data_IF_971005804567
#
_entry.id   IF_971005804567
#
_cell.length_a   1.000
_cell.length_b   1.000
_cell.length_c   1.000
_cell.angle_alpha   90.00
_cell.angle_beta   90.00
_cell.angle_gamma   90.00
#
_symmetry.space_group_name_H-M   'P 1'
#
loop_
_entity.id
_entity.type
_entity.pdbx_description
1 polymer ?
#
# COMPACT_ATOMS: atom_id res chain seq x y z
N UNK A 1 -3.31 -12.07 8.94
CA UNK A 1 -2.05 -12.20 8.18
C UNK A 1 -1.47 -11.80 6.92
N UNK A 2 -0.51 -10.86 6.67
CA UNK A 2 -0.09 -10.97 5.18
C UNK A 2 1.48 -11.55 5.55
N UNK A 3 1.68 -11.91 4.36
CA UNK A 3 2.78 -13.36 4.55
C UNK A 3 3.92 -12.17 3.99
N UNK A 4 5.05 -12.59 3.63
CA UNK A 4 6.38 -11.93 3.11
C UNK A 4 6.22 -11.98 1.77
N UNK A 5 6.32 -11.16 0.80
CA UNK A 5 6.24 -11.47 -0.92
C UNK A 5 5.00 -10.60 -1.47
N UNK A 6 3.63 -10.69 -0.13
CA UNK A 6 2.42 -9.94 -0.68
C UNK A 6 2.71 -8.16 -1.13
N UNK A 7 1.65 -8.08 -1.73
CA UNK A 7 2.17 -6.59 -2.73
C UNK A 7 1.02 -6.05 -3.11
N UNK A 8 0.46 -5.25 -3.48
CA UNK A 8 -0.63 -4.32 -3.44
C UNK A 8 -1.64 -4.75 -2.75
N UNK A 9 -1.34 -4.84 -1.48
CA UNK A 9 -1.97 -4.98 -0.19
C UNK A 9 -2.93 -3.54 -0.36
N UNK A 10 -3.86 -4.08 0.05
CA UNK A 10 -5.10 -3.00 0.11
C UNK A 10 -6.11 -3.57 1.56
N UNK A 11 -5.96 -2.97 2.96
CA UNK A 11 -7.28 -3.28 4.10
C UNK A 11 -7.77 -2.09 4.32
N UNK A 12 -9.26 -2.32 4.64
CA UNK A 12 -10.53 -1.22 4.60
C UNK A 12 -10.94 -1.40 5.59
N UNK A 13 -10.85 -0.90 6.84
CA UNK A 13 -12.02 -0.88 8.19
C UNK A 13 -13.14 0.42 8.04
N UNK A 14 -14.54 -0.45 8.23
CA UNK A 14 -15.37 0.61 8.29
C UNK A 14 -16.22 0.59 9.74
N UNK A 15 -16.86 1.70 9.75
CA UNK A 15 -17.78 1.78 10.76
C UNK A 15 -18.97 0.70 10.75
N UNK A 16 -19.25 0.32 12.51
CA UNK A 16 -20.28 -0.43 11.90
C UNK A 16 -21.72 0.73 11.69
N UNK A 17 -22.53 0.44 10.73
CA UNK A 17 -23.98 1.18 10.23
C UNK A 17 -23.15 2.04 9.40
N UNK A 18 -22.18 2.37 9.42
CA UNK A 18 -21.22 3.41 9.10
C UNK A 18 -21.24 4.45 9.93
N UNK A 19 -20.88 4.35 11.34
CA UNK A 19 -20.34 5.43 12.49
C UNK A 19 -19.05 5.43 12.07
N UNK A 20 -18.29 6.99 11.64
CA UNK A 20 -17.16 6.97 11.62
C UNK A 20 -16.75 7.23 12.96
N UNK A 21 -16.43 6.61 14.30
CA UNK A 21 -16.02 6.48 15.25
C UNK A 21 -17.12 5.25 16.40
N UNK A 22 -16.58 4.49 15.60
CA UNK A 22 -16.96 2.72 16.12
C UNK A 22 -15.86 1.97 17.08
N UNK A 23 -15.07 3.10 17.26
CA UNK A 23 -14.35 2.61 18.63
C UNK A 23 -12.79 1.55 18.51
N UNK A 24 -13.55 0.85 16.77
CA UNK A 24 -12.63 0.24 16.30
C UNK A 24 -11.22 0.55 15.11
N UNK A 25 -10.21 0.26 15.30
CA UNK A 25 -8.93 0.37 14.35
C UNK A 25 -7.79 -0.75 13.79
N UNK A 26 -7.78 -0.27 13.03
CA UNK A 26 -6.15 -1.05 12.40
C UNK A 26 -5.42 -0.67 13.29
N UNK A 27 -4.79 -2.02 13.23
CA UNK A 27 -3.29 -2.61 14.07
C UNK A 27 -2.32 -3.30 12.81
N UNK A 28 -1.12 -2.91 12.89
CA UNK A 28 -0.23 -3.49 12.73
C UNK A 28 0.97 -4.39 13.54
N UNK A 29 1.40 -5.45 13.79
CA UNK A 29 2.68 -6.02 14.20
C UNK A 29 3.36 -6.66 13.20
N UNK A 30 4.92 -6.85 13.29
CA UNK A 30 5.70 -7.38 12.84
C UNK A 30 5.68 -9.20 12.96
N UNK A 31 6.39 -9.70 12.61
CA UNK A 31 6.56 -11.20 13.07
C UNK A 31 6.74 -11.80 13.84
N UNK A 32 7.48 -10.53 15.05
CA UNK A 32 7.75 -10.66 16.38
C UNK A 32 6.76 -10.22 17.48
N UNK A 33 5.89 -9.63 16.85
CA UNK A 33 4.84 -9.82 17.59
C UNK A 33 4.20 -8.05 18.31
N UNK A 34 5.66 -7.12 17.96
CA UNK A 34 5.81 -5.68 18.46
C UNK A 34 4.94 -5.21 17.35
N UNK A 35 4.01 -4.25 17.92
CA UNK A 35 3.46 -3.20 17.03
C UNK A 35 4.12 -2.31 16.09
N UNK A 36 4.03 -1.53 15.29
CA UNK A 36 4.82 -0.84 13.81
C UNK A 36 3.74 0.07 13.71
N UNK A 37 2.69 -0.28 13.85
CA UNK A 37 1.18 0.96 13.97
C UNK A 37 0.34 0.51 15.10
N UNK A 38 -0.29 1.48 15.01
CA UNK A 38 -1.81 1.80 16.44
C UNK A 38 -1.57 0.15 17.61
N UNK A 39 -1.26 0.79 18.52
CA UNK A 39 -0.94 -0.77 19.89
C UNK A 39 -0.47 0.31 21.35
N UNK A 40 -0.28 -0.90 21.71
CA UNK A 40 0.19 -0.45 23.12
C UNK A 40 -0.14 0.82 23.73
N UNK A 41 -1.58 0.96 23.90
CA UNK A 41 -2.39 2.18 24.78
C UNK A 41 -2.04 3.28 23.20
N UNK A 42 -1.84 3.22 21.76
CA UNK A 42 -1.32 4.47 21.15
C UNK A 42 -1.78 3.80 19.66
N UNK A 43 -3.07 5.39 19.50
CA UNK A 43 -3.61 5.51 18.28
C UNK A 43 -3.24 6.58 17.23
N UNK A 44 -3.59 6.60 16.26
CA UNK A 44 -3.06 7.36 15.18
C UNK A 44 -4.00 7.67 14.54
N UNK A 45 -4.82 9.38 14.88
CA UNK A 45 -5.75 9.80 14.08
C UNK A 45 -5.57 10.17 12.77
N UNK A 46 -3.91 10.59 12.27
CA UNK A 46 -4.15 11.19 10.71
C UNK A 46 -3.19 10.28 9.88
N UNK A 47 -3.13 10.11 9.28
CA UNK A 47 -2.34 9.88 7.75
C UNK A 47 -0.89 9.32 8.43
N UNK A 48 -0.29 8.34 8.49
CA UNK A 48 1.42 7.59 8.85
C UNK A 48 1.58 6.74 7.61
N UNK A 49 3.21 7.21 7.63
CA UNK A 49 3.91 6.45 6.43
C UNK A 49 4.68 5.35 7.70
N UNK A 50 4.62 3.61 7.49
CA UNK A 50 5.41 2.59 8.09
C UNK A 50 6.26 1.97 7.30
N UNK A 51 7.63 2.15 7.23
CA UNK A 51 8.54 1.26 7.18
C UNK A 51 8.88 0.19 7.20
N UNK A 52 8.68 -0.65 6.65
CA UNK A 52 9.04 -2.15 7.09
C UNK A 52 9.90 -2.64 5.94
N UNK A 53 11.07 -3.07 6.79
CA UNK A 53 12.55 -3.41 5.64
C UNK A 53 12.19 -3.30 4.51
N UNK A 54 12.49 -2.28 4.29
CA UNK A 54 12.14 -1.60 2.89
C UNK A 54 10.61 -1.05 2.10
N UNK A 55 9.55 -2.49 2.67
CA UNK A 55 8.09 -2.04 1.88
C UNK A 55 7.06 -0.61 2.87
N UNK A 56 6.42 0.09 2.02
CA UNK A 56 6.30 1.29 2.70
C UNK A 56 4.90 0.95 2.72
N UNK A 57 4.24 1.00 3.92
CA UNK A 57 2.52 1.25 4.18
C UNK A 57 1.89 2.37 4.78
N UNK A 58 0.92 2.95 4.02
CA UNK A 58 0.67 3.89 4.60
C UNK A 58 -0.69 3.25 5.14
N UNK A 59 -1.05 4.43 5.92
CA UNK A 59 -2.19 4.52 6.76
C UNK A 59 -3.06 5.89 6.45
N UNK A 60 -4.24 5.41 6.61
CA UNK A 60 -4.73 6.87 6.84
C UNK A 60 -5.68 7.29 7.73
N UNK A 61 -5.53 6.72 8.79
CA UNK A 61 -5.83 7.36 10.30
C UNK A 61 -7.11 6.90 10.90
N UNK A 62 -7.51 7.26 11.98
CA UNK A 62 -8.73 6.77 12.27
C UNK A 62 -10.20 7.57 12.26
N UNK A 63 -9.58 8.90 12.39
CA UNK A 63 -10.68 10.22 11.61
C UNK A 63 -11.29 9.98 10.34
N UNK A 64 -10.80 8.91 9.33
CA UNK A 64 -11.41 8.81 8.12
C UNK A 64 -12.82 7.59 8.52
N UNK A 65 -13.12 8.37 7.36
CA UNK A 65 -14.67 7.50 7.02
C UNK A 65 -14.60 5.64 6.95
N UNK A 66 -13.18 5.64 6.50
CA UNK A 66 -12.95 4.55 5.88
C UNK A 66 -11.12 4.06 6.04
N UNK A 67 -11.24 3.56 7.32
CA UNK A 67 -9.54 3.29 7.82
C UNK A 67 -8.95 2.76 7.01
N UNK A 68 -7.63 3.14 6.34
CA UNK A 68 -7.12 2.10 5.34
C UNK A 68 -5.97 1.96 5.58
N UNK A 69 -5.10 1.26 4.98
CA UNK A 69 -3.69 0.51 5.18
C UNK A 69 -3.19 -0.43 3.95
N UNK A 70 -2.55 0.71 3.04
CA UNK A 70 -1.90 0.54 2.10
C UNK A 70 -0.35 -0.06 1.74
N UNK A 71 -0.30 -1.03 1.20
CA UNK A 71 1.21 -1.32 0.52
C UNK A 71 1.32 -1.51 -1.10
N UNK A 72 2.30 -0.95 -1.79
CA UNK A 72 2.52 -1.30 -3.09
C UNK A 72 3.48 -2.36 -3.23
N UNK A 73 4.70 -2.20 -2.68
CA UNK A 73 5.67 -3.10 -2.72
C UNK A 73 5.59 -4.51 -2.09
N UNK A 74 5.87 -5.50 -2.56
CA UNK A 74 6.44 -6.42 -1.91
C UNK A 74 7.13 -6.70 -0.67
N UNK A 75 5.90 -7.39 0.52
CA UNK A 75 6.67 -7.18 2.01
C UNK A 75 7.74 -8.00 1.73
N UNK A 76 9.14 -7.68 3.08
CA UNK A 76 10.39 -8.69 2.88
C UNK A 76 9.94 -9.09 4.25
N UNK A 77 8.96 -9.20 5.12
CA UNK A 77 8.69 -9.95 5.93
C UNK A 77 6.83 -9.70 6.24
N UNK A 78 6.83 -11.01 6.97
CA UNK A 78 5.13 -11.18 6.98
C UNK A 78 4.72 -10.64 8.01
N UNK A 79 3.54 -9.81 8.28
CA UNK A 79 2.50 -8.64 9.15
C UNK A 79 1.11 -9.33 9.78
N UNK A 80 1.40 -9.10 11.06
CA UNK A 80 -0.24 -9.08 11.57
C UNK A 80 -0.98 -8.24 11.31
N UNK A 81 -2.16 -7.98 10.88
CA UNK A 81 -3.17 -6.89 10.84
C UNK A 81 -4.21 -7.51 11.89
N UNK A 82 -4.42 -6.36 12.48
CA UNK A 82 -5.42 -6.55 13.83
C UNK A 82 -6.33 -5.51 13.93
N UNK A 83 -7.61 -5.77 13.92
CA UNK A 83 -8.44 -4.83 14.34
C UNK A 83 -8.87 -4.83 15.90
N UNK A 84 -8.67 -3.41 16.51
CA UNK A 84 -8.58 -3.44 17.89
C UNK A 84 -9.90 -2.28 18.02
N UNK A 85 -10.50 -2.62 19.21
CA UNK A 85 -11.06 -1.72 19.73
C UNK A 85 -11.02 -1.14 20.86
N UNK A 86 -11.61 0.53 21.43
CA UNK A 86 -11.50 1.13 22.77
C UNK A 86 -12.91 1.12 23.35
N UNK A 87 -13.65 -0.19 23.88
CA UNK A 87 -14.60 0.68 24.48
C UNK A 87 -15.89 -0.46 24.21
N UNK A 88 -17.07 0.04 23.05
CA UNK A 88 -17.89 -0.90 23.16
C UNK A 88 -17.32 -1.51 21.78
N UNK A 89 -17.38 -3.11 22.03
CA UNK A 89 -16.83 -3.86 20.56
C UNK A 89 -18.31 -4.03 19.50
N UNK A 90 -18.03 -3.47 18.84
CA UNK A 90 -18.93 -3.18 17.71
C UNK A 90 -18.37 -4.17 16.47
N UNK A 91 -19.10 -5.20 15.44
CA UNK A 91 -18.91 -6.02 14.44
C UNK A 91 -17.94 -5.05 13.66
N UNK A 92 -16.58 -5.44 13.63
CA UNK A 92 -15.88 -4.73 12.49
C UNK A 92 -15.88 -5.13 11.27
N UNK A 93 -16.22 -4.15 10.40
CA UNK A 93 -16.68 -4.59 8.46
C UNK A 93 -14.88 -4.40 7.89
N UNK A 94 -14.37 -5.51 7.65
CA UNK A 94 -13.18 -5.40 7.12
C UNK A 94 -13.12 -6.23 6.29
N UNK A 95 -12.40 -4.98 4.86
CA UNK A 95 -12.22 -5.97 3.13
C UNK A 95 -10.80 -5.56 3.13
N UNK A 96 -10.24 -6.97 2.32
CA UNK A 96 -8.82 -6.95 2.26
C UNK A 96 -8.01 -7.85 0.94
N UNK A 97 -7.04 -7.45 0.31
CA UNK A 97 -6.66 -7.63 -0.76
C UNK A 97 -5.14 -7.29 -0.98
N UNK A 98 -4.36 -8.55 -1.68
CA UNK A 98 -3.25 -8.18 -1.75
C UNK A 98 -3.01 -9.46 -2.70
N UNK A 99 -1.46 -9.60 -3.25
CA UNK A 99 -1.43 -10.22 -4.42
C UNK A 99 -0.13 -11.14 -3.50
N UNK A 100 0.10 -12.35 -4.11
CA UNK A 100 1.44 -13.50 -4.49
C UNK A 100 2.01 -13.55 -5.53
N UNK A 101 3.43 -13.46 -5.19
CA UNK A 101 4.36 -14.02 -6.55
C UNK A 101 4.22 -15.22 -6.66
N UNK A 102 3.73 -15.77 -7.97
CA UNK A 102 3.19 -17.22 -8.70
C UNK A 102 4.54 -17.51 -8.58
N UNK A 103 5.01 -18.83 -8.02
CA UNK A 103 6.03 -20.10 -8.11
C UNK A 103 6.02 -20.09 -9.88
N UNK A 104 7.28 -19.80 -10.25
CA UNK A 104 7.66 -20.65 -11.55
C UNK A 104 7.71 -22.03 -11.08
N UNK A 105 6.75 -23.29 -11.40
CA UNK A 105 7.10 -24.63 -11.39
C UNK A 105 7.36 -24.49 -12.26
N UNK A 106 9.42 -25.22 -12.68
CA UNK A 106 9.56 -26.01 -13.27
C UNK A 106 10.75 -26.34 -12.55
N UNK A 107 10.92 -28.17 -12.13
CA UNK A 107 11.79 -28.47 -11.34
C UNK A 107 11.29 -28.71 -9.50
N UNK A 108 10.64 -29.93 -9.03
CA UNK A 108 11.26 -31.50 -8.73
C UNK A 108 10.07 -31.96 -8.55
N UNK A 109 10.06 -32.89 -9.50
CA UNK A 109 9.75 -34.30 -9.32
C UNK A 109 10.22 -34.99 -8.30
N UNK A 110 10.01 -35.24 -7.27
CA UNK A 110 10.41 -36.42 -6.45
C UNK A 110 9.71 -36.62 -5.18
N UNK A 111 8.24 -37.40 -4.86
CA UNK A 111 8.21 -38.12 -3.67
C UNK A 111 6.88 -38.93 -4.23
N UNK A 112 7.18 -40.32 -5.07
CA UNK A 112 6.52 -41.33 -4.86
C UNK A 112 6.94 -42.50 -3.74
N UNK A 113 6.24 -43.03 -3.28
CA UNK A 113 5.86 -43.91 -2.50
C UNK A 113 5.51 -43.91 -0.87
N UNK A 114 4.83 -44.54 -0.56
CA UNK A 114 3.65 -45.66 -0.82
C UNK A 114 2.23 -45.98 0.20
N UNK A 115 1.61 -46.43 -0.35
CA UNK A 115 0.90 -47.99 -0.92
C UNK A 115 0.41 -48.79 0.07
N UNK A 116 -0.77 -49.02 0.05
CA UNK A 116 -1.95 -50.29 0.28
C UNK A 116 -3.31 -49.73 -0.11
N UNK A 117 -3.84 -50.40 -1.13
CA UNK A 117 -4.44 -51.81 -1.11
C UNK A 117 -6.04 -52.21 -0.54
N UNK A 118 -6.94 -52.39 -1.48
CA UNK A 118 -7.60 -53.51 -1.68
C UNK A 118 -9.08 -53.16 -2.83
N UNK A 119 -8.61 -53.56 -4.13
CA UNK A 119 -9.10 -54.61 -4.24
C UNK A 119 -10.18 -55.52 -4.16
N UNK A 120 -11.21 -55.33 -5.16
CA UNK A 120 -12.10 -56.18 -6.11
C UNK A 120 -13.45 -56.29 -5.56
N UNK A 121 -14.93 -56.40 -6.54
CA UNK A 121 -15.66 -57.48 -6.76
C UNK A 121 -16.31 -56.56 -7.61
N UNK A 122 -16.50 -56.87 -9.10
CA UNK A 122 -17.31 -56.33 -10.02
C UNK A 122 -18.95 -57.89 -10.47
N UNK A 123 -19.95 -57.34 -9.93
CA UNK A 123 -21.05 -57.57 -10.97
C UNK A 123 -22.41 -56.94 -10.74
N UNK A 124 -23.23 -57.11 -11.67
CA UNK A 124 -24.30 -55.81 -12.30
C UNK A 124 -25.75 -56.20 -11.59
N UNK A 125 -26.29 -55.24 -11.47
CA UNK A 125 -27.55 -55.33 -12.03
C UNK A 125 -28.87 -54.56 -11.16
N UNK A 126 -29.35 -53.71 -12.49
CA UNK A 126 -30.47 -53.03 -12.57
C UNK A 126 -30.99 -51.66 -11.55
N UNK A 127 -31.38 -50.70 -12.94
CA UNK A 127 -32.04 -49.84 -12.67
C UNK A 127 -32.59 -48.62 -11.51
N UNK A 128 -31.61 -47.72 -11.67
CA UNK A 128 -32.77 -46.15 -12.40
C UNK A 128 -32.04 -45.26 -13.55
N UNK A 129 -32.03 -44.82 -14.24
CA UNK A 129 -31.57 -43.91 -14.73
C UNK A 129 -32.22 -42.57 -14.15
N UNK A 130 -31.53 -41.43 -13.72
CA UNK A 130 -31.96 -39.97 -13.59
C UNK A 130 -30.33 -39.49 -14.78
N UNK A 131 -30.36 -39.02 -15.89
CA UNK A 131 -30.34 -38.23 -16.57
C UNK A 131 -30.09 -37.09 -15.56
N UNK A 132 -29.23 -36.32 -14.93
CA UNK A 132 -29.19 -34.86 -14.55
C UNK A 132 -28.35 -34.20 -15.50
N UNK A 133 -29.00 -34.04 -16.85
CA UNK A 133 -28.29 -33.27 -17.68
C UNK A 133 -27.90 -31.99 -17.34
N UNK A 134 -26.73 -31.51 -17.00
CA UNK A 134 -25.89 -30.26 -16.74
C UNK A 134 -26.03 -29.60 -17.78
N UNK A 135 -26.67 -28.38 -17.56
CA UNK A 135 -27.13 -27.32 -18.83
C UNK A 135 -25.69 -26.98 -18.87
N UNK A 136 -25.22 -26.88 -19.69
CA UNK A 136 -23.82 -26.37 -20.47
C UNK A 136 -24.23 -24.71 -19.96
N UNK A 137 -24.15 -24.20 -19.36
CA UNK A 137 -24.50 -22.60 -19.37
C UNK A 137 -23.12 -22.11 -20.67
N UNK A 138 -23.26 -22.19 -21.68
CA UNK A 138 -21.88 -20.83 -21.45
C UNK A 138 -22.27 -19.55 -21.22
N UNK A 139 -21.55 -19.58 -19.97
CA UNK A 139 -21.72 -18.16 -19.89
C UNK A 139 -21.16 -17.35 -20.56
N UNK A 140 -21.81 -15.94 -20.45
CA UNK A 140 -21.80 -14.63 -21.50
C UNK A 140 -19.84 -14.31 -20.53
N UNK A 141 -18.82 -14.32 -21.81
CA UNK A 141 -18.06 -14.19 -21.72
C UNK A 141 -17.71 -12.24 -21.78
N UNK A 142 -17.39 -12.13 -20.16
CA UNK A 142 -17.15 -10.95 -19.71
C UNK A 142 -15.41 -10.55 -19.23
N UNK A 143 -15.36 -9.44 -19.98
CA UNK A 143 -13.64 -8.94 -19.65
C UNK A 143 -13.65 -7.57 -19.11
N UNK A 144 -12.45 -7.53 -18.52
CA UNK A 144 -12.01 -6.23 -17.64
C UNK A 144 -11.54 -5.51 -18.80
N UNK A 145 -12.20 -4.33 -18.82
CA UNK A 145 -11.98 -3.08 -19.61
C UNK A 145 -11.52 -2.04 -19.20
N UNK A 146 -9.84 -1.36 -18.91
CA UNK A 146 -9.29 -0.25 -18.71
C UNK A 146 -9.17 1.01 -19.49
N UNK A 147 -9.69 2.17 -18.91
CA UNK A 147 -9.37 3.18 -19.55
C UNK A 147 -7.81 3.74 -18.97
N UNK A 148 -7.81 5.04 -20.21
CA UNK A 148 -6.05 5.46 -19.79
C UNK A 148 -5.93 5.91 -18.39
N UNK A 149 -4.80 6.06 -17.97
CA UNK A 149 -4.00 6.35 -16.50
C UNK A 149 -4.36 8.35 -16.97
N UNK A 150 -5.59 8.67 -15.65
CA UNK A 150 -5.30 9.97 -15.43
C UNK A 150 -4.19 10.59 -15.06
N UNK A 151 -4.27 12.22 -14.89
CA UNK A 151 -2.62 12.76 -14.70
C UNK A 151 -2.12 12.33 -13.22
N UNK A 152 -1.33 12.63 -13.09
CA UNK A 152 -0.03 12.41 -11.79
C UNK A 152 -0.55 13.42 -10.48
N UNK A 153 -1.31 12.82 -9.42
CA UNK A 153 -1.99 13.65 -8.48
C UNK A 153 -0.91 14.81 -7.76
N UNK A 154 -0.17 14.62 -8.25
CA UNK A 154 1.12 15.78 -7.80
C UNK A 154 2.37 15.76 -8.96
N UNK A 155 3.24 17.01 -9.08
CA UNK A 155 4.07 17.07 -9.68
C UNK A 155 5.53 16.89 -9.48
N UNK A 156 6.08 16.39 -8.48
CA UNK A 156 6.83 15.63 -7.73
C UNK A 156 6.39 14.88 -6.47
N UNK A 157 6.90 13.98 -6.08
CA UNK A 157 7.18 13.29 -5.21
C UNK A 157 6.07 11.82 -5.25
N UNK A 158 5.60 11.14 -4.30
CA UNK A 158 4.98 9.69 -4.38
C UNK A 158 3.44 10.21 -4.72
N UNK A 159 2.92 10.37 -6.08
CA UNK A 159 1.57 10.54 -6.25
C UNK A 159 0.97 9.33 -6.65
N UNK A 160 -0.35 9.36 -7.19
CA UNK A 160 -0.95 8.46 -7.21
C UNK A 160 -1.60 9.07 -8.96
N UNK A 161 -1.49 7.94 -9.89
CA UNK A 161 -2.68 7.97 -11.27
C UNK A 161 -3.99 6.80 -10.95
N UNK A 162 -4.86 7.47 -11.27
CA UNK A 162 -6.24 6.62 -11.09
C UNK A 162 -6.36 5.85 -12.72
N UNK A 163 -7.08 5.22 -13.05
CA UNK A 163 -7.94 4.74 -14.61
C UNK A 163 -9.02 3.78 -14.29
N UNK A 164 -9.85 4.35 -14.85
CA UNK A 164 -11.36 3.42 -14.75
C UNK A 164 -11.13 2.27 -15.19
N UNK A 165 -11.78 1.30 -14.31
CA UNK A 165 -11.55 -0.28 -14.88
C UNK A 165 -13.12 -0.89 -14.65
N UNK A 166 -13.65 -1.28 -15.84
CA UNK A 166 -15.15 -1.85 -15.86
C UNK A 166 -15.13 -3.05 -16.42
N UNK A 167 -15.86 -4.14 -15.86
CA UNK A 167 -16.32 -5.31 -16.50
C UNK A 167 -17.44 -4.90 -17.27
N UNK A 168 -17.38 -5.54 -18.91
CA UNK A 168 -17.86 -5.79 -19.53
C UNK A 168 -18.42 -7.02 -20.67
N UNK A 169 -19.70 -7.11 -20.52
CA UNK A 169 -19.55 -8.47 -21.46
C UNK A 169 -19.27 -8.35 -23.17
N UNK A 170 -19.32 -9.08 -23.50
CA UNK A 170 -19.11 -9.77 -25.31
C UNK A 170 -19.80 -8.04 -26.02
N UNK A 171 -20.94 -7.89 -25.82
CA UNK A 171 -22.18 -6.93 -26.06
C UNK A 171 -21.64 -4.98 -25.78
N UNK A 172 -20.31 -4.93 -25.08
CA UNK A 172 -19.65 -3.66 -24.54
C UNK A 172 -20.82 -3.34 -23.35
N UNK A 173 -21.11 -4.44 -22.98
CA UNK A 173 -22.69 -3.68 -21.80
C UNK A 173 -21.80 -4.03 -20.57
N UNK A 174 -22.26 -2.75 -19.39
CA UNK A 174 -21.35 -3.15 -17.92
C UNK A 174 -22.36 -4.27 -17.59
N UNK A 175 -21.08 -5.33 -17.04
CA UNK A 175 -21.70 -6.54 -16.74
C UNK A 175 -20.92 -7.17 -15.25
N UNK A 176 -21.29 -7.63 -14.10
CA UNK A 176 -21.25 -7.83 -12.92
C UNK A 176 -20.03 -9.51 -12.78
N UNK A 177 -20.21 -10.09 -13.77
CA UNK A 177 -19.83 -11.65 -13.90
C UNK A 177 -18.46 -11.90 -14.06
N UNK A 178 -17.38 -10.55 -14.27
CA UNK A 178 -16.10 -10.92 -14.49
C UNK A 178 -15.16 -11.52 -13.04
N UNK A 179 -14.89 -12.50 -13.62
CA UNK A 179 -13.48 -12.71 -12.73
C UNK A 179 -12.84 -11.68 -11.91
N UNK A 180 -13.24 -11.40 -10.94
CA UNK A 180 -12.90 -10.44 -9.20
C UNK A 180 -11.29 -10.63 -9.61
N UNK A 181 -10.71 -12.08 -9.52
CA UNK A 181 -9.24 -12.23 -9.89
C UNK A 181 -8.38 -12.05 -10.64
N UNK A 182 -8.93 -11.56 -11.66
CA UNK A 182 -8.59 -11.07 -13.10
C UNK A 182 -8.34 -9.59 -12.83
N UNK A 183 -9.27 -8.76 -11.93
CA UNK A 183 -9.17 -7.28 -12.29
C UNK A 183 -8.42 -6.55 -12.23
N UNK A 184 -8.08 -6.06 -13.62
CA UNK A 184 -6.82 -4.60 -13.02
C UNK A 184 -6.71 -3.80 -11.96
N UNK A 185 -5.72 -3.64 -12.02
CA UNK A 185 -5.28 -2.49 -10.50
C UNK A 185 -5.92 -1.11 -11.44
N UNK A 186 -6.54 -0.16 -10.62
CA UNK A 186 -7.20 0.82 -11.07
C UNK A 186 -6.54 1.86 -10.28
N UNK A 187 -5.56 1.75 -9.32
CA UNK A 187 -4.07 2.78 -8.97
C UNK A 187 -2.83 2.35 -9.07
N UNK A 188 -2.26 3.67 -9.38
CA UNK A 188 -0.54 3.13 -9.51
C UNK A 188 -0.05 4.35 -8.94
N UNK A 189 1.22 4.29 -8.33
CA UNK A 189 2.10 5.07 -8.11
C UNK A 189 3.16 6.13 -9.26
N UNK A 190 2.78 6.98 -8.72
CA UNK A 190 3.94 8.08 -10.29
C UNK A 190 4.49 9.69 -9.68
N UNK A 191 5.51 9.78 -10.22
CA UNK A 191 6.06 11.25 -10.06
C UNK A 191 7.17 10.60 -9.72
N UNK A 192 8.17 11.74 -9.73
CA UNK A 192 9.95 11.83 -10.12
C UNK A 192 10.05 12.56 -8.26
N UNK A 193 11.11 12.14 -7.82
CA UNK A 193 11.43 12.66 -6.70
C UNK A 193 11.21 14.19 -6.95
N UNK A 194 11.12 14.66 -5.53
CA UNK A 194 11.18 15.95 -5.40
C UNK A 194 12.47 16.63 -5.24
N UNK A 195 12.80 17.64 -6.10
CA UNK A 195 13.81 18.49 -5.81
C UNK A 195 13.75 18.96 -3.99
N UNK A 196 15.40 19.01 -3.44
CA UNK A 196 15.31 19.49 -2.27
C UNK A 196 16.30 20.32 -2.35
N UNK A 197 16.32 20.96 -0.93
CA UNK A 197 17.28 22.08 -0.37
C UNK A 197 18.81 21.83 -0.49
N UNK A 198 19.72 21.77 -1.60
CA UNK A 198 21.20 21.60 -1.14
C UNK A 198 21.79 22.78 -0.51
N UNK A 199 22.09 22.68 0.76
CA UNK A 199 22.82 23.10 1.79
C UNK A 199 24.00 23.72 1.85
N UNK A 200 24.76 25.02 1.42
CA UNK A 200 26.21 25.28 1.04
C UNK A 200 26.60 25.42 2.87
N UNK A 201 28.15 25.52 2.57
CA UNK A 201 28.88 25.99 4.09
C UNK A 201 28.36 27.32 4.27
N UNK A 202 28.48 27.26 5.74
CA UNK A 202 28.57 28.35 6.30
C UNK A 202 29.98 29.90 6.03
N UNK A 203 29.30 30.93 6.08
CA UNK A 203 30.77 32.10 5.80
C UNK A 203 30.86 32.18 7.31
N UNK A 204 32.86 32.77 7.31
CA UNK A 204 32.95 32.96 8.06
C UNK A 204 32.05 34.11 8.70
N UNK A 205 31.94 34.44 10.17
CA UNK A 205 31.30 35.53 10.72
C UNK A 205 31.59 36.71 10.29
N UNK A 206 30.73 37.91 10.20
CA UNK A 206 30.82 38.91 9.87
C UNK A 206 32.05 40.54 10.74
N UNK A 207 32.39 39.29 11.72
CA UNK A 207 32.88 40.13 12.58
C UNK A 207 33.98 39.14 13.27
N UNK A 208 35.33 39.69 13.91
CA UNK A 208 36.07 38.85 14.21
C UNK A 208 36.22 38.85 15.60
N UNK A 209 35.53 40.00 16.37
CA UNK A 209 35.37 39.53 17.43
C UNK A 209 33.67 40.34 17.83
N UNK A 210 32.95 40.11 19.45
CA UNK A 210 31.97 40.09 19.23
C UNK A 210 30.55 39.34 18.85
N UNK A 211 29.63 40.24 19.06
CA UNK A 211 28.15 39.31 17.90
C UNK A 211 28.45 40.12 16.96
N UNK A 212 28.13 39.09 15.50
CA UNK A 212 28.16 39.07 14.37
C UNK A 212 27.38 37.67 13.73
N UNK A 213 27.06 38.36 12.27
CA UNK A 213 26.07 37.11 11.63
C UNK A 213 27.02 36.04 10.55
N UNK A 214 26.52 35.29 10.14
CA UNK A 214 27.11 34.01 9.04
C UNK A 214 25.68 33.89 7.91
N UNK A 215 26.11 33.88 6.85
CA UNK A 215 25.47 33.46 5.98
C UNK A 215 25.86 31.99 5.33
N UNK A 216 24.93 31.46 4.48
CA UNK A 216 25.12 29.96 4.09
C UNK A 216 24.32 30.59 2.66
N UNK A 217 24.96 29.57 1.59
CA UNK A 217 24.27 29.55 0.29
C UNK A 217 23.27 28.48 0.12
N UNK A 218 21.64 28.93 0.07
CA UNK A 218 20.77 27.61 -0.37
C UNK A 218 19.93 27.35 -1.77
N UNK A 219 20.55 26.94 -1.99
CA UNK A 219 20.05 26.17 -4.02
C UNK A 219 18.99 24.69 -4.32
N UNK A 220 18.20 25.01 -4.58
CA UNK A 220 17.38 23.86 -5.26
C UNK A 220 17.93 23.11 -5.86
N UNK A 221 17.95 21.57 -5.78
CA UNK A 221 18.46 20.56 -6.71
C UNK A 221 17.03 19.65 -6.55
N UNK A 222 17.49 18.64 -7.56
CA UNK A 222 17.21 17.98 -8.10
C UNK A 222 17.87 16.41 -7.56
N UNK A 223 17.30 15.00 -7.51
CA UNK A 223 18.20 13.87 -6.71
C UNK A 223 19.31 13.71 -7.63
N UNK A 224 19.11 14.39 -9.34
CA UNK A 224 20.86 13.71 -10.15
C UNK A 224 21.72 14.84 -9.76
N UNK A 225 21.11 15.89 -9.01
CA UNK A 225 22.49 16.83 -8.84
C UNK A 225 22.19 18.20 -9.75
N UNK A 226 21.26 18.79 -10.82
CA UNK A 226 20.49 19.27 -11.07
C UNK A 226 20.25 20.75 -10.59
N UNK A 227 20.84 21.77 -10.80
CA UNK A 227 20.21 23.22 -10.22
C UNK A 227 19.36 23.43 -10.97
N UNK A 228 18.00 24.33 -10.07
CA UNK A 228 16.69 24.26 -10.33
C UNK A 228 16.72 25.80 -9.87
N UNK A 229 15.17 26.86 -10.22
CA UNK A 229 15.07 27.79 -9.74
C UNK A 229 14.11 27.62 -8.12
N UNK A 230 14.53 28.48 -7.25
CA UNK A 230 14.53 28.48 -5.98
C UNK A 230 12.99 27.80 -5.65
N UNK A 231 11.64 27.92 -6.33
CA UNK A 231 10.41 27.89 -6.30
C UNK A 231 10.14 26.86 -6.54
N UNK A 232 11.46 25.64 -6.94
CA UNK A 232 10.64 24.05 -7.40
C UNK A 232 10.71 23.63 -5.83
N UNK A 233 11.72 24.00 -4.80
CA UNK A 233 11.62 23.80 -3.93
C UNK A 233 10.73 23.93 -2.86
N UNK A 234 10.26 23.33 -2.16
CA UNK A 234 9.27 23.47 -0.91
C UNK A 234 10.02 24.68 -0.07
N UNK A 235 8.79 26.23 -0.67
CA UNK A 235 9.63 27.35 0.60
C UNK A 235 9.62 26.98 2.08
N UNK A 236 8.65 25.89 2.16
CA UNK A 236 8.19 25.54 4.22
C UNK A 236 8.91 25.21 4.74
N UNK A 237 9.86 23.79 3.79
CA UNK A 237 11.35 23.39 3.86
C UNK A 237 12.58 24.07 3.98
N UNK A 238 12.76 25.32 3.97
CA UNK A 238 13.83 26.11 3.54
C UNK A 238 14.72 26.46 4.85
N UNK A 239 15.53 25.85 4.66
CA UNK A 239 16.65 26.01 5.82
C UNK A 239 16.90 27.38 6.31
N UNK A 240 17.84 27.45 7.40
CA UNK A 240 17.95 29.07 7.29
C UNK A 240 19.13 29.80 6.92
N UNK A 241 19.18 31.00 6.35
CA UNK A 241 20.21 31.31 5.24
C UNK A 241 21.18 32.13 6.05
N UNK A 242 20.58 32.80 7.09
CA UNK A 242 21.09 33.49 8.10
C UNK A 242 21.45 33.28 9.75
N UNK A 243 22.45 33.38 10.48
CA UNK A 243 22.67 32.76 11.38
C UNK A 243 23.45 33.65 12.40
N UNK A 244 23.03 33.83 13.74
CA UNK A 244 24.24 34.76 14.24
C UNK A 244 26.06 33.95 15.01
N UNK A 245 26.41 34.82 15.53
CA UNK A 245 28.18 34.08 16.00
C UNK A 245 28.08 35.09 16.48
N UNK A 246 28.93 34.68 17.78
CA UNK A 246 29.66 35.57 19.11
C UNK A 246 31.09 35.10 18.99
N UNK A 247 31.85 35.79 18.84
CA UNK A 247 33.32 35.30 18.59
C UNK A 247 34.18 36.11 20.36
N UNK A 248 35.24 35.90 20.78
CA UNK A 248 35.86 36.58 22.01
C UNK A 248 35.54 37.84 21.91
N UNK A 249 35.16 38.32 23.04
CA UNK A 249 35.07 40.04 23.23
C UNK A 249 35.85 41.09 22.60
N UNK A 250 35.24 42.01 21.83
CA UNK A 250 36.01 43.31 21.86
C UNK A 250 36.39 43.81 23.29
#
# INVERSE_FOLDING_TARGET
MLPAGASSIDVRQRGYKGMVNDDNYLAVKNGQGKYLLNGNYVVSAVERDIMVKGSLLRYSGTTTSVEMLQAFRPLQESLTIEVLSVGKMTPPRIRYSFYLPKDNKEEKSSFKKDGMNSSLNKEMVDTNQVEVKKPEYKRPLCKWVTGSWDDCSVTCGNGLQKRTVECRDNNGISATDCDMSLRPVDLRICGDPCPLWNIGEWSPCSKTCGKGFKRRTLRCMTQTGLYLPREHCNIKKKPQELDFCTLRSC
#
